data_IF_512376224771
#
_entry.id   IF_512376224771
#
_cell.length_a   1.000
_cell.length_b   1.000
_cell.length_c   1.000
_cell.angle_alpha   90.00
_cell.angle_beta   90.00
_cell.angle_gamma   90.00
#
_symmetry.space_group_name_H-M   'P 1'
#
loop_
_entity.id
_entity.type
_entity.pdbx_description
1 polymer ?
#
# COMPACT_ATOMS: atom_id res chain seq x y z
N UNK A 1 2.26 -13.40 6.59
CA UNK A 1 3.22 -12.74 6.89
C UNK A 1 2.49 -11.65 7.54
N UNK A 2 3.21 -11.64 8.98
CA UNK A 2 2.53 -10.26 9.71
C UNK A 2 2.51 -8.88 9.05
N UNK A 3 1.56 -8.61 9.54
CA UNK A 3 1.03 -6.77 8.46
C UNK A 3 1.79 -5.85 9.27
N UNK A 4 2.87 -4.97 8.56
CA UNK A 4 3.77 -3.76 9.16
C UNK A 4 2.96 -3.36 9.87
N UNK A 5 2.01 -2.89 9.99
CA UNK A 5 0.86 -2.51 11.19
C UNK A 5 0.66 -3.09 12.63
N UNK A 6 0.66 -4.90 12.29
CA UNK A 6 1.00 -5.06 13.65
C UNK A 6 2.08 -4.66 14.50
N UNK A 7 3.71 -4.61 13.76
CA UNK A 7 4.60 -4.74 14.48
C UNK A 7 4.78 -3.28 14.86
N UNK A 8 3.95 -1.98 14.09
CA UNK A 8 4.20 -0.96 14.54
C UNK A 8 3.49 -0.76 15.85
N UNK A 9 2.10 -1.50 15.72
CA UNK A 9 1.54 -1.28 17.12
C UNK A 9 1.59 -2.25 18.12
N UNK A 10 2.74 -2.75 18.42
CA UNK A 10 3.34 -3.69 18.85
C UNK A 10 4.59 -3.46 20.36
N UNK A 11 5.02 -2.40 18.84
CA UNK A 11 6.37 -1.00 20.14
C UNK A 11 5.68 0.04 21.02
N UNK A 12 4.40 0.57 21.04
CA UNK A 12 3.52 1.33 21.25
C UNK A 12 3.51 0.58 22.56
N UNK A 13 3.10 -0.58 23.18
CA UNK A 13 2.85 -1.37 24.27
C UNK A 13 4.14 -0.89 25.01
N UNK A 14 5.39 -1.68 24.37
CA UNK A 14 6.58 -1.31 25.45
C UNK A 14 7.22 -0.06 25.51
N UNK A 15 6.76 0.85 24.43
CA UNK A 15 7.19 2.46 24.72
C UNK A 15 6.62 2.65 25.98
N UNK A 16 5.14 2.83 26.11
CA UNK A 16 4.40 3.22 26.97
C UNK A 16 4.79 2.98 28.39
N UNK A 17 5.03 1.50 28.42
CA UNK A 17 4.93 0.93 29.82
C UNK A 17 6.88 1.98 30.47
N UNK A 18 7.65 1.78 29.71
CA UNK A 18 9.13 2.87 29.45
C UNK A 18 8.64 3.94 30.38
N UNK A 19 7.77 4.96 29.96
CA UNK A 19 7.50 6.23 30.12
C UNK A 19 6.72 5.98 31.15
N UNK A 20 5.83 5.13 31.80
CA UNK A 20 4.97 5.00 33.21
C UNK A 20 6.11 4.66 34.23
N UNK A 21 7.09 3.78 33.89
CA UNK A 21 8.55 3.35 34.64
C UNK A 21 9.02 4.72 35.24
N UNK A 22 9.14 5.73 34.04
CA UNK A 22 10.30 6.62 34.21
C UNK A 22 9.38 7.29 34.77
N UNK A 23 8.44 8.21 34.64
CA UNK A 23 7.53 8.97 35.55
C UNK A 23 7.71 8.36 36.89
N UNK A 24 6.99 7.50 37.44
CA UNK A 24 7.04 6.68 38.92
C UNK A 24 8.38 7.23 39.38
N UNK A 25 9.66 6.71 38.61
CA UNK A 25 11.10 6.84 39.34
C UNK A 25 11.55 8.79 39.50
N UNK A 26 10.69 9.55 38.38
CA UNK A 26 11.11 10.97 39.09
C UNK A 26 9.89 11.40 40.07
N UNK A 27 8.62 10.70 40.18
CA UNK A 27 8.02 11.17 41.02
C UNK A 27 8.08 10.68 42.26
N UNK A 28 9.28 9.90 42.57
CA UNK A 28 9.77 8.93 43.51
C UNK A 28 10.95 9.72 44.49
N UNK A 29 11.74 10.52 43.40
CA UNK A 29 12.79 11.51 43.56
C UNK A 29 12.64 12.98 43.65
N UNK A 30 11.58 13.31 43.37
CA UNK A 30 11.17 14.98 43.83
C UNK A 30 10.50 14.61 44.78
N UNK A 31 10.24 13.89 45.50
CA UNK A 31 9.21 14.19 46.97
C UNK A 31 9.83 15.74 47.69
N UNK A 32 10.98 15.97 47.32
CA UNK A 32 10.68 18.12 47.69
C UNK A 32 11.40 18.82 46.39
N UNK A 33 11.17 18.27 44.91
CA UNK A 33 11.68 18.59 43.53
C UNK A 33 10.78 19.51 42.91
N UNK A 34 10.82 20.42 42.16
CA UNK A 34 10.08 21.25 40.97
C UNK A 34 9.31 20.19 40.10
N UNK A 35 7.95 19.93 40.07
CA UNK A 35 7.64 19.67 39.40
C UNK A 35 7.15 19.17 37.77
N UNK A 36 7.98 19.68 37.10
CA UNK A 36 8.68 20.66 36.03
C UNK A 36 8.79 19.31 35.20
N UNK A 37 9.48 18.20 35.43
CA UNK A 37 10.25 17.32 34.56
C UNK A 37 9.25 16.13 34.61
N UNK A 38 7.86 16.34 35.30
CA UNK A 38 7.18 15.16 35.40
C UNK A 38 6.09 15.33 34.40
N UNK A 39 5.49 16.73 34.52
CA UNK A 39 4.54 17.40 33.66
C UNK A 39 5.04 17.30 31.81
N UNK A 40 6.48 17.51 31.78
CA UNK A 40 6.78 17.19 30.42
C UNK A 40 7.35 15.86 29.61
N UNK A 41 7.29 14.31 30.52
CA UNK A 41 7.43 13.49 30.27
C UNK A 41 5.68 13.27 30.11
N UNK A 42 5.20 13.21 30.60
CA UNK A 42 3.30 13.54 30.53
C UNK A 42 2.83 13.77 29.50
N UNK A 43 3.34 14.88 28.80
CA UNK A 43 3.34 15.26 27.58
C UNK A 43 3.61 14.63 26.96
N UNK A 44 5.07 14.46 26.30
CA UNK A 44 5.52 13.72 25.68
C UNK A 44 5.01 12.64 25.24
N UNK A 45 4.32 11.40 26.46
CA UNK A 45 3.87 10.07 26.91
C UNK A 45 2.31 10.48 25.56
N UNK A 46 1.36 11.15 26.16
CA UNK A 46 0.42 12.11 25.78
C UNK A 46 0.52 11.78 24.70
N UNK A 47 1.52 13.07 23.91
CA UNK A 47 1.23 13.33 22.56
C UNK A 47 1.75 12.27 21.56
N UNK A 48 2.42 11.17 21.87
CA UNK A 48 3.37 10.00 21.30
C UNK A 48 2.03 9.48 21.05
N UNK A 49 1.05 9.08 22.31
CA UNK A 49 0.30 8.31 22.08
C UNK A 49 -1.58 8.31 21.21
N UNK A 50 -1.48 10.06 21.14
CA UNK A 50 -2.60 11.03 20.42
C UNK A 50 -1.96 11.06 19.29
N UNK A 51 -1.19 10.80 18.80
CA UNK A 51 -0.61 11.13 17.14
C UNK A 51 -1.32 10.89 16.39
N UNK A 52 -2.16 11.48 15.57
CA UNK A 52 -3.06 11.06 14.54
C UNK A 52 -2.99 9.96 13.41
N UNK A 53 -3.13 8.82 14.23
CA UNK A 53 -2.70 7.20 13.25
C UNK A 53 -3.62 7.74 11.75
N UNK A 54 -3.33 7.81 10.84
CA UNK A 54 -3.84 7.61 9.39
C UNK A 54 -4.16 6.04 9.47
N UNK A 55 -4.75 5.73 9.83
CA UNK A 55 -5.08 4.10 9.41
C UNK A 55 -5.64 4.29 8.48
N UNK A 56 -4.92 3.93 6.77
CA UNK A 56 -5.53 3.74 5.56
C UNK A 56 -6.29 2.25 6.07
N UNK A 57 -8.05 2.26 6.25
CA UNK A 57 -8.16 1.14 6.07
C UNK A 57 -8.43 0.31 4.73
N UNK A 58 -7.46 -0.65 4.33
CA UNK A 58 -7.32 -1.58 3.32
C UNK A 58 -8.44 -2.13 3.32
N UNK A 59 -9.59 -2.25 2.25
CA UNK A 59 -10.69 -3.83 2.12
C UNK A 59 -9.95 -4.71 1.52
N UNK A 60 -9.82 -5.62 2.59
CA UNK A 60 -9.24 -7.15 2.36
C UNK A 60 -9.36 -7.89 1.35
N UNK A 61 -10.82 -7.67 0.78
CA UNK A 61 -11.37 -8.42 -0.16
C UNK A 61 -10.92 -7.73 -1.62
N UNK A 62 -10.74 -6.41 -1.88
CA UNK A 62 -10.25 -5.74 -2.74
C UNK A 62 -8.37 -6.05 -2.95
N UNK A 63 -7.69 -5.84 -1.81
CA UNK A 63 -6.21 -6.63 -1.70
C UNK A 63 -6.49 -8.21 -2.15
N UNK A 64 -7.18 -9.02 -1.90
CA UNK A 64 -7.24 -10.26 -2.44
C UNK A 64 -6.91 -10.96 -3.86
N UNK A 65 -8.15 -9.62 -4.30
CA UNK A 65 -8.17 -9.90 -5.87
C UNK A 65 -7.56 -9.14 -6.62
N UNK A 66 -6.96 -8.36 -6.16
CA UNK A 66 -5.88 -7.78 -6.74
C UNK A 66 -4.83 -8.69 -6.60
N UNK A 67 -4.36 -9.51 -5.66
CA UNK A 67 -3.04 -10.36 -5.49
C UNK A 67 -3.00 -11.66 -6.34
N UNK A 68 -4.49 -11.95 -6.55
CA UNK A 68 -4.51 -12.83 -7.48
C UNK A 68 -4.52 -12.73 -9.13
N UNK A 69 -5.49 -11.61 -9.02
CA UNK A 69 -5.41 -11.37 -10.47
C UNK A 69 -3.46 -11.00 -10.79
N UNK A 70 -3.12 -10.24 -9.91
CA UNK A 70 -1.06 -10.47 -10.20
C UNK A 70 -0.48 -11.86 -10.11
N UNK A 71 -1.32 -12.47 -9.64
CA UNK A 71 -0.63 -13.92 -9.41
C UNK A 71 -0.68 -14.37 -11.14
N UNK A 72 -1.59 -14.62 -11.68
CA UNK A 72 -2.44 -15.47 -12.41
C UNK A 72 -1.35 -14.26 -13.75
N UNK A 73 -1.20 -13.14 -13.92
CA UNK A 73 -0.27 -12.20 -14.86
C UNK A 73 1.11 -12.49 -14.72
N UNK A 74 1.68 -13.40 -13.50
CA UNK A 74 2.79 -13.44 -13.70
C UNK A 74 2.93 -15.19 -14.19
N UNK A 75 1.63 -15.86 -14.30
CA UNK A 75 2.11 -17.13 -15.14
C UNK A 75 1.80 -16.93 -16.20
N UNK A 76 1.40 -15.66 -16.85
CA UNK A 76 1.12 -15.31 -18.34
C UNK A 76 0.01 -15.51 -18.31
N UNK A 77 -1.20 -15.17 -17.72
CA UNK A 77 -2.76 -15.57 -17.79
C UNK A 77 -3.27 -14.00 -17.62
N UNK A 78 -3.15 -13.39 -18.80
CA UNK A 78 -3.45 -11.78 -18.72
C UNK A 78 -4.62 -11.26 -18.73
N UNK A 79 -5.99 -12.53 -18.96
CA UNK A 79 -7.22 -12.60 -19.17
C UNK A 79 -8.34 -11.50 -17.60
N UNK A 80 -7.59 -12.40 -16.55
CA UNK A 80 -8.36 -12.10 -15.34
C UNK A 80 -8.41 -10.50 -15.14
N UNK A 81 -9.59 -9.75 -14.73
CA UNK A 81 -9.51 -8.22 -14.24
C UNK A 81 -10.38 -7.79 -12.72
N UNK A 82 -9.92 -7.00 -12.28
CA UNK A 82 -10.56 -7.04 -11.07
C UNK A 82 -11.77 -5.97 -11.20
N UNK A 83 -13.28 -6.56 -10.91
CA UNK A 83 -14.02 -6.07 -11.65
C UNK A 83 -14.85 -5.43 -9.94
N UNK A 84 -15.85 -4.83 -10.00
CA UNK A 84 -16.81 -4.18 -9.01
C UNK A 84 -15.50 -3.89 -7.82
N UNK A 85 -15.19 -2.48 -8.55
CA UNK A 85 -14.10 -1.48 -7.25
C UNK A 85 -14.99 0.07 -6.87
N UNK A 86 -14.68 -0.47 -5.67
CA UNK A 86 -15.50 1.31 -4.92
C UNK A 86 -14.75 2.38 -5.33
N UNK A 87 -15.16 2.94 -5.97
CA UNK A 87 -14.43 4.54 -5.90
C UNK A 87 -13.69 5.09 -4.98
N UNK A 88 -14.40 4.45 -4.01
CA UNK A 88 -13.93 5.34 -2.51
C UNK A 88 -13.32 4.36 -1.59
N UNK A 89 -12.54 3.32 -2.40
CA UNK A 89 -12.02 2.39 -1.32
C UNK A 89 -10.10 2.92 -1.67
N UNK A 90 -9.56 3.17 -0.49
CA UNK A 90 -7.81 3.60 -0.71
C UNK A 90 -7.82 3.07 -1.97
N UNK A 91 -7.53 1.29 -2.15
CA UNK A 91 -6.70 0.67 -3.06
C UNK A 91 -7.58 0.69 -4.21
N UNK A 92 -8.33 1.11 -4.48
CA UNK A 92 -9.22 1.08 -6.06
C UNK A 92 -8.65 1.84 -6.99
N UNK A 93 -7.54 3.08 -6.79
CA UNK A 93 -6.52 3.04 -8.28
C UNK A 93 -5.60 2.52 -8.55
N UNK A 94 -5.30 1.59 -7.26
CA UNK A 94 -4.05 0.28 -7.71
C UNK A 94 -5.05 -0.51 -8.40
N UNK A 95 -6.23 -1.15 -7.67
CA UNK A 95 -6.69 -1.81 -8.72
C UNK A 95 -7.34 -1.55 -10.13
N UNK A 96 -7.51 -0.56 -10.57
CA UNK A 96 -8.36 0.18 -11.96
C UNK A 96 -6.36 0.01 -12.70
N UNK A 97 -5.17 0.56 -11.97
CA UNK A 97 -4.08 0.92 -12.62
C UNK A 97 -3.66 -0.66 -12.86
N UNK A 98 -3.81 -1.66 -12.27
CA UNK A 98 -3.65 -2.98 -12.79
C UNK A 98 -4.17 -3.27 -13.61
N UNK A 99 -5.95 -3.49 -13.57
CA UNK A 99 -6.36 -3.35 -15.11
C UNK A 99 -5.95 -2.64 -16.34
N UNK A 100 -5.53 -1.46 -16.10
CA UNK A 100 -4.94 -0.47 -17.35
C UNK A 100 -3.59 -1.10 -17.78
N UNK A 101 -2.79 -1.20 -17.11
CA UNK A 101 -1.66 -2.27 -17.15
C UNK A 101 -1.80 -3.33 -18.28
N UNK A 102 -2.47 -4.35 -17.79
CA UNK A 102 -3.07 -6.01 -18.35
C UNK A 102 -3.89 -5.28 -20.09
N UNK A 103 -4.42 -4.51 -19.82
CA UNK A 103 -5.12 -3.94 -21.37
C UNK A 103 -3.85 -3.80 -21.91
N UNK A 104 -3.17 -2.69 -21.99
CA UNK A 104 -1.85 -2.08 -22.34
C UNK A 104 -1.23 -3.37 -23.10
N UNK A 105 -0.88 -4.24 -21.95
CA UNK A 105 -0.11 -5.38 -22.06
C UNK A 105 -0.71 -6.36 -23.77
N UNK A 106 -1.86 -6.74 -22.86
CA UNK A 106 -2.87 -7.87 -24.36
C UNK A 106 -2.56 -6.50 -26.17
N UNK A 107 -2.64 -5.29 -25.49
CA UNK A 107 -2.73 -4.65 -26.75
C UNK A 107 -1.58 -4.56 -27.23
N UNK A 108 -0.47 -4.43 -26.72
CA UNK A 108 1.01 -4.72 -26.84
C UNK A 108 1.19 -6.10 -27.70
N UNK A 109 0.79 -7.43 -27.58
CA UNK A 109 1.19 -8.14 -27.28
C UNK A 109 0.25 -8.93 -29.14
N UNK A 110 -0.87 -8.25 -28.81
CA UNK A 110 -1.78 -8.96 -30.33
C UNK A 110 -1.05 -7.58 -31.70
N UNK A 111 -0.65 -6.37 -31.29
CA UNK A 111 -0.07 -5.88 -32.17
C UNK A 111 1.32 -6.51 -32.58
N UNK A 112 2.23 -7.10 -31.33
CA UNK A 112 3.08 -7.43 -31.77
C UNK A 112 3.18 -8.91 -32.75
N UNK A 113 1.83 -9.41 -32.55
CA UNK A 113 1.45 -10.80 -33.51
C UNK A 113 1.22 -10.62 -34.96
N UNK A 114 0.49 -9.31 -34.97
CA UNK A 114 0.37 -9.21 -35.81
C UNK A 114 1.20 -8.49 -36.77
N UNK A 115 2.24 -7.47 -36.27
CA UNK A 115 3.60 -6.93 -37.45
C UNK A 115 4.17 -8.68 -37.34
N UNK A 116 4.40 -9.43 -36.58
CA UNK A 116 5.14 -10.59 -37.30
C UNK A 116 3.96 -11.59 -38.44
N UNK A 117 2.90 -10.95 -38.36
CA UNK A 117 2.19 -12.15 -39.42
C UNK A 117 2.40 -11.28 -40.53
N UNK A 118 2.30 -10.16 -40.82
CA UNK A 118 2.58 -9.01 -41.70
C UNK A 118 3.51 -9.24 -42.27
N UNK A 119 4.82 -9.11 -41.69
CA UNK A 119 6.36 -9.32 -42.11
C UNK A 119 6.33 -10.84 -42.87
N UNK A 120 5.51 -11.82 -42.27
CA UNK A 120 5.91 -13.48 -42.74
C UNK A 120 4.89 -13.40 -44.01
N UNK A 121 4.35 -12.30 -44.37
CA UNK A 121 4.03 -12.28 -45.43
C UNK A 121 4.12 -11.09 -46.68
N UNK A 122 5.42 -10.66 -46.24
CA UNK A 122 6.45 -9.34 -46.97
C UNK A 122 5.79 -8.50 -46.97
N UNK A 123 4.94 -7.86 -46.11
CA UNK A 123 4.10 -6.78 -45.80
C UNK A 123 5.35 -6.30 -44.99
N UNK A 124 5.72 -4.85 -45.06
CA UNK A 124 6.68 -4.47 -44.53
C UNK A 124 6.16 -2.79 -44.38
N UNK A 125 5.10 -2.43 -44.02
CA UNK A 125 4.50 -1.64 -43.65
C UNK A 125 3.40 -1.72 -42.50
N UNK A 126 3.28 -0.68 -41.57
CA UNK A 126 2.35 -1.43 -40.37
C UNK A 126 2.23 0.95 -39.88
N UNK A 127 0.87 0.72 -39.71
CA UNK A 127 0.18 1.47 -39.27
C UNK A 127 0.22 1.78 -37.87
N UNK A 128 1.20 2.70 -37.57
CA UNK A 128 1.84 2.97 -35.90
C UNK A 128 0.50 4.22 -35.04
N UNK A 129 -0.16 4.05 -34.08
CA UNK A 129 -0.66 4.79 -33.10
C UNK A 129 0.72 5.75 -32.50
N UNK A 130 0.45 6.95 -32.77
CA UNK A 130 1.05 7.98 -32.66
C UNK A 130 0.85 8.70 -31.36
N UNK A 131 0.00 8.33 -30.41
CA UNK A 131 -0.64 8.80 -29.46
C UNK A 131 -0.56 7.52 -27.90
N UNK A 132 0.09 6.30 -28.92
CA UNK A 132 0.56 5.06 -27.79
C UNK A 132 -0.93 4.07 -27.73
N UNK A 133 -0.59 2.93 -26.68
CA UNK A 133 -1.32 2.13 -26.35
C UNK A 133 -2.56 2.72 -25.83
N UNK A 134 -3.75 3.09 -25.71
CA UNK A 134 -4.77 3.49 -25.19
C UNK A 134 -4.89 1.89 -24.25
#
# INVERSE_FOLDING_TARGET
>A
MKNSQTRYNAYNLPFLGVMLVLIAVNCFIDFEGSFATSTLLFGVAAGSFFGSRKTMQCDVELYEKTLRVIQEAARGNLEPRIVNIDPNQPMAQIALGINDLLDQMEALMRETKTSIESASQGKTYRNIFNEGFR
#
